data_IF_359696223840
#
_entry.id   IF_359696223840
#
_cell.length_a   1.000
_cell.length_b   1.000
_cell.length_c   1.000
_cell.angle_alpha   90.00
_cell.angle_beta   90.00
_cell.angle_gamma   90.00
#
_symmetry.space_group_name_H-M   'P 1'
#
loop_
_entity.id
_entity.type
_entity.pdbx_description
1 polymer ?
#
# COMPACT_ATOMS: atom_id res chain seq x y z
N UNK A 1 -13.20 21.18 7.45
CA UNK A 1 -11.94 20.07 7.60
C UNK A 1 -12.86 18.76 7.75
N UNK A 2 -12.39 17.53 6.80
CA UNK A 2 -12.95 16.39 7.00
C UNK A 2 -13.05 15.88 8.78
N UNK A 3 -13.63 14.78 9.00
CA UNK A 3 -13.12 13.93 10.07
C UNK A 3 -12.29 12.87 9.89
N UNK A 4 -11.60 13.40 10.85
CA UNK A 4 -10.12 11.93 10.90
C UNK A 4 -10.73 10.66 10.49
N UNK A 5 -10.33 10.04 9.97
CA UNK A 5 -11.02 8.34 9.36
C UNK A 5 -10.22 7.33 9.91
N UNK A 6 -10.38 6.21 10.24
CA UNK A 6 -9.57 5.10 10.67
C UNK A 6 -9.98 3.98 9.41
N UNK A 7 -8.57 3.74 8.81
CA UNK A 7 -8.52 3.14 7.76
C UNK A 7 -7.93 1.81 8.02
N UNK A 8 -8.20 0.42 7.20
CA UNK A 8 -7.36 -0.34 7.72
C UNK A 8 -7.27 -1.04 6.65
N UNK A 9 -5.73 -2.11 6.22
CA UNK A 9 -5.29 -2.34 4.88
C UNK A 9 -4.95 -3.60 5.50
N UNK A 10 -4.68 -4.40 4.76
CA UNK A 10 -3.75 -5.88 5.00
C UNK A 10 -2.69 -6.33 3.30
N UNK A 11 -2.15 -7.16 3.86
CA UNK A 11 -1.25 -7.71 2.40
C UNK A 11 -0.72 -7.01 0.96
N UNK A 12 0.18 -5.71 1.66
CA UNK A 12 0.10 -4.78 0.69
C UNK A 12 1.35 -5.76 -0.51
N UNK A 13 2.37 -6.48 -0.29
CA UNK A 13 3.23 -7.31 -0.42
C UNK A 13 3.75 -6.33 -0.90
N UNK A 14 4.18 -5.25 -1.55
CA UNK A 14 5.75 -4.12 -1.43
C UNK A 14 6.74 -5.14 -1.34
N UNK A 15 7.76 -5.40 -2.42
CA UNK A 15 8.41 -5.67 -2.81
C UNK A 15 8.62 -7.45 -2.65
N UNK A 16 7.73 -7.88 -2.92
CA UNK A 16 7.44 -9.40 -3.30
C UNK A 16 7.42 -9.62 -4.41
N UNK A 17 8.23 -10.00 -5.20
CA UNK A 17 8.26 -10.22 -6.61
C UNK A 17 7.49 -10.85 -7.09
N UNK A 18 7.19 -12.57 -6.78
CA UNK A 18 6.25 -13.76 -6.83
C UNK A 18 5.00 -13.31 -6.41
N UNK A 19 4.68 -12.55 -5.67
CA UNK A 19 3.70 -11.71 -5.96
C UNK A 19 2.54 -11.70 -7.09
N UNK A 20 3.43 -11.62 -8.03
CA UNK A 20 2.44 -10.78 -9.74
C UNK A 20 2.15 -11.83 -9.75
N UNK A 21 3.03 -13.18 -9.94
CA UNK A 21 2.27 -14.37 -10.56
C UNK A 21 1.49 -15.05 -9.45
N UNK A 22 1.42 -14.87 -8.41
CA UNK A 22 0.52 -15.85 -7.76
C UNK A 22 -0.43 -15.58 -7.47
N UNK A 23 -1.00 -13.97 -7.18
CA UNK A 23 -2.13 -13.43 -7.31
C UNK A 23 -2.80 -12.86 -8.64
N UNK A 24 -2.19 -12.95 -9.24
CA UNK A 24 -2.62 -13.00 -10.84
C UNK A 24 -2.77 -11.09 -10.75
N UNK A 25 -1.78 -10.54 -10.19
CA UNK A 25 -1.55 -8.61 -10.01
C UNK A 25 -1.38 -8.20 -11.60
N UNK A 26 -2.57 -6.94 -11.78
CA UNK A 26 -2.14 -6.75 -13.26
C UNK A 26 -1.10 -5.83 -13.30
N UNK A 27 -0.01 -6.10 -12.97
CA UNK A 27 1.60 -4.85 -12.86
C UNK A 27 2.89 -6.05 -13.49
N UNK A 28 3.01 -4.66 -14.37
CA UNK A 28 4.08 -5.50 -15.00
C UNK A 28 5.34 -5.88 -14.11
N UNK A 29 5.48 -5.02 -13.05
CA UNK A 29 6.47 -5.26 -12.43
C UNK A 29 6.68 -4.21 -10.47
N UNK A 30 7.52 -4.94 -10.22
CA UNK A 30 7.39 -4.30 -8.90
C UNK A 30 7.08 -2.48 -8.60
N UNK A 31 7.76 -1.93 -9.88
CA UNK A 31 7.79 -0.76 -9.63
C UNK A 31 6.61 0.21 -9.75
N UNK A 32 5.87 -0.74 -11.03
CA UNK A 32 4.50 -0.53 -11.41
C UNK A 32 3.56 -0.75 -10.13
N UNK A 33 3.90 -1.38 -9.66
CA UNK A 33 2.68 -2.15 -8.02
C UNK A 33 2.98 -1.11 -7.25
N UNK A 34 4.54 -0.47 -6.60
CA UNK A 34 4.65 0.38 -5.71
C UNK A 34 4.06 1.40 -6.36
N UNK A 35 3.97 1.96 -7.26
CA UNK A 35 3.79 3.71 -7.68
C UNK A 35 1.96 3.58 -7.89
N UNK A 36 1.59 2.61 -8.23
CA UNK A 36 0.10 2.63 -7.81
C UNK A 36 -0.33 2.31 -6.63
N UNK A 37 0.32 1.53 -5.88
CA UNK A 37 -0.19 1.51 -4.44
C UNK A 37 0.06 3.18 -3.55
N UNK A 38 0.93 3.74 -3.97
CA UNK A 38 1.49 5.32 -3.95
C UNK A 38 0.37 6.13 -3.79
N UNK A 39 0.25 6.18 -5.27
CA UNK A 39 -0.83 6.97 -5.88
C UNK A 39 -2.37 6.91 -5.83
N UNK A 40 -2.67 5.68 -5.15
CA UNK A 40 -3.83 5.56 -4.33
C UNK A 40 -4.50 5.74 -3.31
N UNK A 41 -2.96 5.42 -2.47
CA UNK A 41 -2.75 5.94 -0.59
C UNK A 41 -2.90 7.53 -0.75
N UNK A 42 -1.96 8.03 -1.08
CA UNK A 42 -2.05 9.47 -1.82
C UNK A 42 -3.82 10.05 -1.76
N UNK A 43 -4.38 9.25 -2.69
CA UNK A 43 -5.65 9.77 -3.10
C UNK A 43 -6.83 9.85 -1.93
N UNK A 44 -6.27 8.48 -0.96
CA UNK A 44 -7.89 8.13 -0.09
C UNK A 44 -6.80 8.46 1.74
N UNK A 45 -5.95 8.46 1.85
CA UNK A 45 -5.32 9.22 3.26
C UNK A 45 -5.44 10.33 3.15
N UNK A 46 -5.65 10.95 3.83
CA UNK A 46 -5.28 12.11 4.49
C UNK A 46 -3.89 12.28 5.58
N UNK A 47 -3.70 13.48 5.90
CA UNK A 47 -2.37 13.78 6.87
C UNK A 47 -2.89 13.48 8.40
N UNK A 48 -4.61 13.32 8.48
CA UNK A 48 -4.75 13.29 9.94
C UNK A 48 -5.56 11.88 10.40
N UNK A 49 -5.87 11.51 8.88
CA UNK A 49 -6.23 9.91 9.48
C UNK A 49 -5.31 8.52 10.19
N UNK A 50 -5.94 7.59 10.14
CA UNK A 50 -5.22 6.76 10.97
C UNK A 50 -5.47 5.39 10.41
N UNK A 51 -4.29 5.25 9.92
CA UNK A 51 -4.20 3.80 8.83
C UNK A 51 -3.49 2.53 9.91
N UNK A 52 -4.33 1.79 9.77
CA UNK A 52 -3.74 -0.27 10.40
C UNK A 52 -3.38 -0.71 9.16
N UNK A 53 -2.37 -1.28 9.46
CA UNK A 53 -1.68 -2.10 8.43
C UNK A 53 -1.69 -3.38 9.12
N UNK A 54 -2.29 -4.20 8.61
CA UNK A 54 -2.44 -5.64 9.29
C UNK A 54 -1.62 -6.59 8.46
N UNK A 55 -0.99 -7.94 8.77
CA UNK A 55 -0.32 -8.74 7.54
C UNK A 55 1.78 -8.63 7.69
N UNK A 56 2.01 -9.34 6.96
CA UNK A 56 3.35 -9.58 6.79
C UNK A 56 4.11 -8.30 5.89
N UNK A 57 4.70 -7.57 6.53
CA UNK A 57 5.15 -6.46 5.67
C UNK A 57 6.84 -6.52 6.13
N UNK A 58 7.10 -7.55 4.45
CA UNK A 58 8.20 -7.81 4.17
C UNK A 58 9.33 -6.70 3.14
N UNK A 59 9.87 -5.52 3.66
CA UNK A 59 10.88 -4.81 2.43
C UNK A 59 10.53 -3.26 2.98
N UNK A 60 11.18 -3.01 4.18
CA UNK A 60 11.61 -1.42 4.63
C UNK A 60 9.94 -0.63 4.40
N UNK A 61 9.76 -0.07 5.64
CA UNK A 61 8.23 1.36 6.13
C UNK A 61 9.79 2.41 5.78
N UNK A 62 9.72 3.06 4.52
CA UNK A 62 10.07 4.56 4.17
C UNK A 62 8.86 5.03 4.73
N UNK A 63 8.34 6.06 5.77
CA UNK A 63 7.48 7.28 5.60
C UNK A 63 6.99 7.37 4.47
N UNK A 64 6.20 7.22 3.44
CA UNK A 64 5.22 7.62 2.70
C UNK A 64 4.65 9.14 3.09
N UNK A 65 5.97 9.72 2.70
CA UNK A 65 5.22 11.17 2.81
C UNK A 65 5.45 12.29 0.90
#
# INVERSE_FOLDING_TARGET
>A
MSTPKKLYISDLHIGHKNILNFDNRPFFNLTDMKETIIDNWNSVVGKNDSVYVLGPHFGFMQSLK
#
